data_IF_492912538734
#
_entry.id   IF_492912538734
#
_cell.length_a   1.000
_cell.length_b   1.000
_cell.length_c   1.000
_cell.angle_alpha   90.00
_cell.angle_beta   90.00
_cell.angle_gamma   90.00
#
_symmetry.space_group_name_H-M   'P 1'
#
loop_
_entity.id
_entity.type
_entity.pdbx_description
1 polymer ?
#
# COMPACT_ATOMS: atom_id res chain seq x y z
N UNK A 1 6.18 -8.53 5.28
CA UNK A 1 7.00 -9.75 4.83
C UNK A 1 7.28 -10.02 3.59
N UNK A 2 8.73 -10.51 3.37
CA UNK A 2 8.92 -10.91 2.32
C UNK A 2 8.17 -12.06 1.79
N UNK A 3 7.79 -12.33 0.70
CA UNK A 3 7.61 -13.31 -0.06
C UNK A 3 8.89 -14.11 -0.65
N UNK A 4 8.38 -15.33 -0.01
CA UNK A 4 9.55 -16.57 -0.09
C UNK A 4 8.99 -17.88 -0.06
N UNK A 5 10.01 -18.56 -1.62
CA UNK A 5 9.22 -19.86 -2.00
C UNK A 5 9.44 -20.84 -1.12
N UNK A 6 8.62 -22.33 -0.76
CA UNK A 6 8.58 -22.56 0.25
C UNK A 6 8.19 -21.83 1.79
N UNK A 7 7.80 -20.80 1.54
CA UNK A 7 7.10 -20.24 3.33
C UNK A 7 5.42 -19.12 2.52
N UNK A 8 5.48 -18.65 1.72
CA UNK A 8 4.67 -17.78 2.03
C UNK A 8 3.91 -17.82 0.19
N UNK A 9 4.37 -18.78 -0.30
CA UNK A 9 4.22 -18.84 -1.73
C UNK A 9 3.03 -19.48 -2.30
N UNK A 10 2.23 -20.36 -1.42
CA UNK A 10 1.26 -21.44 -1.54
C UNK A 10 0.34 -21.64 0.13
N UNK A 11 -0.64 -21.93 -0.46
CA UNK A 11 -1.58 -22.26 0.52
C UNK A 11 -1.40 -22.89 1.27
N UNK A 12 -0.67 -24.14 0.74
CA UNK A 12 -0.23 -25.33 1.75
C UNK A 12 1.04 -24.84 2.73
N UNK A 13 2.36 -24.18 2.01
CA UNK A 13 3.53 -23.80 2.82
C UNK A 13 3.18 -22.17 3.39
N UNK A 14 2.17 -21.57 3.23
CA UNK A 14 1.53 -20.77 4.35
C UNK A 14 1.35 -21.56 5.46
N UNK A 15 0.30 -22.26 5.71
CA UNK A 15 -0.51 -23.01 6.95
C UNK A 15 1.11 -23.65 7.40
N UNK A 16 1.60 -24.44 6.56
CA UNK A 16 2.51 -25.20 7.00
C UNK A 16 4.16 -24.28 8.02
N UNK A 17 3.65 -23.06 7.60
CA UNK A 17 4.74 -21.99 8.49
C UNK A 17 4.03 -21.42 9.51
N UNK A 18 2.59 -21.36 9.76
CA UNK A 18 1.84 -20.75 10.82
C UNK A 18 2.43 -21.94 11.50
N UNK A 19 2.04 -23.22 11.28
CA UNK A 19 2.66 -24.47 12.29
C UNK A 19 3.85 -24.15 13.04
N UNK A 20 5.05 -23.84 12.40
CA UNK A 20 6.29 -23.66 12.35
C UNK A 20 6.60 -22.66 13.16
N UNK A 21 5.36 -21.52 13.62
CA UNK A 21 6.06 -20.33 14.28
C UNK A 21 6.85 -19.26 13.45
N UNK A 22 7.17 -19.37 12.35
CA UNK A 22 7.84 -18.60 11.13
C UNK A 22 7.97 -17.14 11.77
N UNK A 23 8.82 -16.39 11.61
CA UNK A 23 9.20 -14.93 12.08
C UNK A 23 8.18 -14.11 11.17
N UNK A 24 8.38 -14.70 10.13
CA UNK A 24 7.84 -13.50 8.51
C UNK A 24 6.20 -13.63 8.68
N UNK A 25 6.00 -14.31 9.23
CA UNK A 25 4.27 -14.75 9.50
C UNK A 25 3.81 -13.35 10.27
N UNK A 26 3.37 -12.50 9.80
CA UNK A 26 2.88 -11.33 10.60
C UNK A 26 1.45 -11.15 11.08
N UNK A 27 1.19 -10.78 12.25
CA UNK A 27 0.34 -10.37 12.89
C UNK A 27 -1.31 -10.31 12.19
N UNK A 28 -0.69 -9.52 11.36
CA UNK A 28 -1.86 -9.48 10.22
C UNK A 28 -2.32 -10.80 9.32
N UNK A 29 -1.02 -11.47 8.95
CA UNK A 29 -1.57 -12.69 8.15
C UNK A 29 -1.95 -13.85 9.41
N UNK A 30 -1.96 -13.51 10.06
CA UNK A 30 -2.55 -14.61 11.23
C UNK A 30 -4.40 -13.91 10.86
N UNK A 31 -4.46 -12.82 11.50
CA UNK A 31 -5.50 -12.12 11.39
C UNK A 31 -6.22 -12.46 10.17
N UNK A 32 -5.74 -12.66 8.89
CA UNK A 32 -6.37 -12.55 7.36
C UNK A 32 -6.56 -13.96 7.23
N UNK A 33 -5.70 -14.90 7.54
CA UNK A 33 -5.95 -16.75 7.43
C UNK A 33 -7.36 -16.83 8.73
N UNK A 34 -7.27 -16.21 9.69
CA UNK A 34 -8.48 -16.71 10.78
C UNK A 34 -9.98 -16.43 10.24
N UNK A 35 -9.66 -14.74 9.81
CA UNK A 35 -11.20 -14.59 8.92
C UNK A 35 -11.48 -15.36 7.59
N UNK A 36 -10.56 -15.62 6.72
CA UNK A 36 -10.77 -16.79 5.67
C UNK A 36 -11.02 -18.15 6.26
N UNK A 37 -10.83 -18.45 7.21
CA UNK A 37 -11.03 -19.95 7.68
C UNK A 37 -12.34 -19.86 8.30
N UNK A 38 -13.02 -18.59 8.73
CA UNK A 38 -14.16 -18.49 9.36
C UNK A 38 -15.49 -18.35 8.24
N UNK A 39 -14.41 -18.09 6.93
CA UNK A 39 -15.30 -17.70 6.00
C UNK A 39 -16.12 -16.49 5.87
N UNK A 40 -15.30 -14.95 6.91
CA UNK A 40 -15.43 -14.19 7.15
C UNK A 40 -14.72 -13.31 6.27
N UNK A 41 -15.45 -11.86 5.55
CA UNK A 41 -14.68 -11.11 4.58
C UNK A 41 -13.41 -10.48 5.45
N UNK A 42 -12.29 -10.02 4.56
CA UNK A 42 -11.02 -9.34 5.09
C UNK A 42 -11.23 -8.49 4.51
N UNK A 43 -10.93 -7.15 5.45
CA UNK A 43 -10.52 -5.85 4.41
C UNK A 43 -8.65 -5.10 4.99
N UNK A 44 -7.90 -5.30 4.16
CA UNK A 44 -6.76 -4.44 5.23
C UNK A 44 -6.58 -3.15 4.37
N UNK A 45 -6.47 -2.13 5.57
CA UNK A 45 -6.81 -0.99 5.62
C UNK A 45 -5.39 0.14 5.54
N UNK A 46 -4.16 -1.15 5.53
CA UNK A 46 -3.07 -0.15 6.10
C UNK A 46 -1.80 -0.91 5.04
N UNK A 47 -0.78 -0.29 4.97
CA UNK A 47 0.04 -0.50 3.39
C UNK A 47 0.78 -1.94 3.64
N UNK A 48 1.36 -2.37 4.40
CA UNK A 48 1.57 -3.95 4.82
C UNK A 48 0.91 -4.54 3.98
N UNK A 49 1.89 -5.17 3.13
CA UNK A 49 1.68 -6.32 2.12
C UNK A 49 1.00 -7.81 3.06
N UNK A 50 -0.13 -7.71 3.16
CA UNK A 50 -0.68 -9.01 4.00
C UNK A 50 -1.11 -9.71 3.32
N UNK A 51 -1.45 -9.53 2.03
CA UNK A 51 -2.25 -10.71 0.75
C UNK A 51 -0.85 -11.33 0.03
N UNK A 52 -0.25 -11.81 0.54
CA UNK A 52 1.00 -12.57 0.38
C UNK A 52 0.27 -13.86 -1.03
N UNK A 53 0.81 -14.96 -1.85
CA UNK A 53 0.17 -15.66 -2.46
C UNK A 53 -0.38 -16.90 -2.08
N UNK A 54 0.38 -17.46 -0.66
CA UNK A 54 -0.25 -18.59 -0.33
C UNK A 54 -1.55 -17.96 0.46
N UNK A 55 -1.73 -16.77 0.46
CA UNK A 55 -2.90 -16.39 1.47
C UNK A 55 -4.15 -15.70 0.36
N UNK A 56 -3.78 -15.79 -0.42
CA UNK A 56 -4.52 -15.10 -1.93
C UNK A 56 -5.36 -16.75 -2.65
N UNK A 57 -4.73 -17.60 -2.44
CA UNK A 57 -4.74 -19.00 -2.72
C UNK A 57 -5.75 -19.44 -1.68
N UNK A 58 -5.41 -19.02 -0.71
CA UNK A 58 -6.09 -20.00 0.47
C UNK A 58 -7.94 -19.20 0.55
N UNK A 59 -7.72 -18.08 0.25
CA UNK A 59 -8.95 -16.98 0.10
C UNK A 59 -10.10 -17.08 -1.21
N UNK A 60 -9.54 -17.66 -1.96
CA UNK A 60 -9.84 -18.74 -3.54
C UNK A 60 -10.15 -19.71 -3.05
N UNK A 61 -9.34 -21.06 -2.51
CA UNK A 61 -10.20 -21.92 -1.97
C UNK A 61 -11.30 -21.81 -1.42
N UNK A 62 -11.19 -21.03 -0.27
CA UNK A 62 -12.43 -20.73 0.51
C UNK A 62 -13.43 -19.64 0.18
N UNK A 63 -13.47 -19.46 -1.29
CA UNK A 63 -14.39 -18.63 -1.63
C UNK A 63 -15.11 -17.81 -0.90
N UNK A 64 -13.54 -16.76 -0.24
CA UNK A 64 -14.05 -15.87 0.77
C UNK A 64 -13.41 -14.21 0.23
N UNK A 65 -13.89 -13.29 0.35
CA UNK A 65 -13.66 -11.76 0.13
C UNK A 65 -12.22 -11.50 0.75
N UNK A 66 -11.48 -10.63 -0.12
CA UNK A 66 -10.03 -10.03 0.71
C UNK A 66 -10.36 -8.70 -0.28
N UNK A 67 -9.81 -8.04 0.29
CA UNK A 67 -9.57 -6.64 -0.05
C UNK A 67 -8.65 -5.55 0.20
N UNK A 68 -8.26 -4.99 0.04
CA UNK A 68 -7.15 -3.54 0.15
C UNK A 68 -6.24 -3.22 -1.18
N UNK A 69 -5.32 -2.56 -0.89
CA UNK A 69 -4.34 -2.19 0.34
C UNK A 69 -4.02 -0.85 0.83
N UNK A 70 -4.23 -0.31 1.88
CA UNK A 70 -4.46 1.06 2.47
C UNK A 70 -5.93 1.80 1.84
N UNK A 71 -5.88 2.47 2.90
CA UNK A 71 -7.11 3.18 2.88
C UNK A 71 -6.67 4.67 1.76
N UNK A 72 -7.09 4.97 0.55
CA UNK A 72 -7.05 5.86 0.07
C UNK A 72 -7.72 7.09 0.37
N UNK A 73 -6.79 7.77 1.26
CA UNK A 73 -7.40 9.09 2.54
C UNK A 73 -7.08 10.45 1.25
N UNK A 74 -7.45 11.70 1.86
CA UNK A 74 -7.37 13.14 1.06
C UNK A 74 -6.56 12.99 0.33
N UNK A 75 -5.29 13.26 0.03
CA UNK A 75 -3.92 13.48 -0.59
C UNK A 75 -3.99 12.70 -1.47
N UNK A 76 -4.30 11.21 -1.44
CA UNK A 76 -4.29 10.35 -2.25
C UNK A 76 -4.65 10.56 -3.45
N UNK A 77 -6.15 10.34 -2.83
CA UNK A 77 -7.68 10.80 -3.40
C UNK A 77 -7.38 12.00 -4.50
N UNK A 78 -7.30 13.18 -3.85
CA UNK A 78 -6.93 14.15 -4.68
C UNK A 78 -5.55 14.08 -5.80
N UNK A 79 -4.54 13.92 -5.54
CA UNK A 79 -3.22 13.34 -6.54
C UNK A 79 -3.98 12.29 -7.53
N UNK A 80 -4.47 11.28 -7.46
CA UNK A 80 -5.22 10.71 -8.47
C UNK A 80 -6.05 11.37 -9.48
N UNK A 81 -6.85 12.50 -8.75
CA UNK A 81 -7.77 13.08 -9.97
C UNK A 81 -7.00 14.23 -10.89
N UNK A 82 -5.91 14.65 -10.08
CA UNK A 82 -5.50 15.70 -10.53
C UNK A 82 -4.37 15.28 -11.87
N UNK A 83 -3.63 14.45 -11.36
CA UNK A 83 -2.55 13.69 -12.38
C UNK A 83 -3.76 13.34 -13.73
N UNK A 84 -4.54 12.59 -13.03
CA UNK A 84 -5.73 12.27 -14.63
C UNK A 84 -6.15 13.24 -15.34
N UNK A 85 -6.22 14.65 -14.63
CA UNK A 85 -7.18 15.77 -15.60
C UNK A 85 -5.61 16.33 -16.04
N UNK A 86 -5.25 16.53 -15.61
CA UNK A 86 -3.29 17.31 -16.10
C UNK A 86 -3.39 16.17 -17.83
N UNK A 87 -2.91 14.80 -17.19
CA UNK A 87 -2.19 13.97 -18.53
C UNK A 87 -3.55 13.70 -19.32
N UNK A 88 -4.81 13.83 -18.86
CA UNK A 88 -6.11 13.71 -20.13
C UNK A 88 -6.43 15.02 -20.67
N UNK A 89 -5.50 16.21 -19.98
CA UNK A 89 -5.31 17.57 -21.17
C UNK A 89 -4.64 17.52 -21.94
N UNK A 90 -3.59 16.93 -22.35
CA UNK A 90 -2.43 16.72 -22.49
C UNK A 90 -1.26 17.95 -21.87
N UNK A 91 -1.14 17.82 -20.43
CA UNK A 91 -0.22 18.26 -19.91
C UNK A 91 0.41 17.50 -19.44
N UNK A 92 2.06 17.68 -19.64
CA UNK A 92 3.21 16.35 -18.77
C UNK A 92 3.40 17.21 -17.28
N UNK A 93 2.78 16.42 -16.38
CA UNK A 93 3.97 16.29 -15.26
C UNK A 93 4.64 16.17 -15.06
N UNK A 94 6.41 16.69 -14.98
CA UNK A 94 7.44 16.28 -14.66
C UNK A 94 7.56 16.15 -13.32
N UNK A 95 7.42 16.78 -12.57
CA UNK A 95 7.59 16.95 -10.90
C UNK A 95 6.47 16.51 -9.89
N UNK A 96 6.35 15.27 -8.92
CA UNK A 96 5.39 15.54 -7.65
C UNK A 96 6.22 15.71 -6.19
N UNK A 97 5.95 16.35 -5.43
CA UNK A 97 6.36 16.56 -4.29
C UNK A 97 5.45 16.57 -3.12
N UNK A 98 4.79 15.33 -2.68
CA UNK A 98 4.23 15.04 -1.86
C UNK A 98 4.39 15.45 -0.22
N UNK A 99 4.60 16.34 0.34
CA UNK A 99 4.63 16.47 2.17
C UNK A 99 3.17 16.52 2.73
N UNK A 100 3.81 15.29 3.90
CA UNK A 100 2.68 15.15 5.18
C UNK A 100 3.50 15.42 6.53
N UNK A 101 2.55 16.26 7.61
CA UNK A 101 3.11 15.96 9.12
C UNK A 101 1.36 15.46 9.88
N UNK A 102 1.75 14.78 10.49
CA UNK A 102 0.55 14.77 11.48
C UNK A 102 1.42 14.41 12.87
N UNK A 103 0.49 14.26 13.58
CA UNK A 103 1.24 13.96 15.52
C UNK A 103 0.15 12.84 16.18
N UNK A 104 -0.48 12.57 15.14
CA UNK A 104 -1.53 10.87 16.48
C UNK A 104 -0.37 9.81 16.51
N UNK A 105 -0.84 8.62 16.68
CA UNK A 105 -0.12 7.55 17.06
C UNK A 105 0.04 6.74 15.03
N UNK A 106 -0.33 7.24 14.22
CA UNK A 106 -0.10 6.44 12.87
C UNK A 106 1.10 7.51 13.02
N UNK A 107 1.26 8.86 12.50
CA UNK A 107 2.31 9.51 12.72
C UNK A 107 3.60 9.40 13.28
N UNK A 108 3.32 8.58 14.83
CA UNK A 108 4.41 8.22 15.57
C UNK A 108 4.86 7.23 14.93
N UNK A 109 4.25 5.99 14.70
CA UNK A 109 4.46 5.02 13.79
C UNK A 109 5.43 4.55 12.50
N UNK A 110 4.61 5.55 11.82
CA UNK A 110 5.47 6.14 10.82
C UNK A 110 6.53 7.09 10.48
N UNK A 111 7.11 7.53 11.77
CA UNK A 111 8.11 7.86 12.05
C UNK A 111 9.61 6.91 12.32
N UNK A 112 9.33 6.00 12.41
CA UNK A 112 9.90 4.38 12.29
C UNK A 112 10.13 3.68 10.00
N UNK A 113 11.45 4.26 9.98
CA UNK A 113 11.67 4.10 8.41
C UNK A 113 10.95 2.64 8.08
N UNK A 114 11.06 1.81 8.85
CA UNK A 114 10.11 0.30 8.19
C UNK A 114 8.56 0.77 7.72
N UNK A 115 7.85 1.35 8.88
CA UNK A 115 6.64 1.52 8.68
C UNK A 115 6.50 2.54 7.33
N UNK A 116 7.44 3.34 7.50
CA UNK A 116 7.47 4.65 6.32
C UNK A 116 7.14 3.92 4.97
N UNK A 117 8.54 3.18 5.02
CA UNK A 117 8.48 2.49 3.22
C UNK A 117 7.54 2.11 3.12
N UNK A 118 6.74 1.31 3.88
CA UNK A 118 5.26 0.41 3.10
C UNK A 118 4.16 2.10 2.69
N UNK A 119 4.29 3.09 3.15
CA UNK A 119 3.26 3.96 3.07
C UNK A 119 4.03 4.48 1.99
N UNK A 120 5.20 5.00 1.91
CA UNK A 120 5.68 5.38 0.47
C UNK A 120 5.51 4.73 -0.39
N UNK A 121 5.58 3.76 -0.85
CA UNK A 121 5.30 2.73 -2.30
C UNK A 121 4.23 2.36 -2.28
N UNK A 122 2.80 2.67 -1.20
CA UNK A 122 1.29 2.63 -1.42
C UNK A 122 1.00 3.78 -2.23
N UNK A 123 1.71 5.11 -2.11
CA UNK A 123 1.31 6.56 -2.26
C UNK A 123 2.50 7.23 -3.69
N UNK A 124 3.15 6.41 -3.90
CA UNK A 124 4.07 6.37 -4.82
C UNK A 124 3.24 5.79 -6.47
N UNK A 125 3.12 4.81 -6.24
CA UNK A 125 2.43 3.99 -7.27
C UNK A 125 1.04 4.50 -7.96
N UNK A 126 0.46 5.59 -7.48
CA UNK A 126 -0.52 6.14 -8.04
C UNK A 126 -0.71 6.89 -9.51
N UNK A 127 0.81 7.15 -9.56
CA UNK A 127 0.53 7.62 -11.07
C UNK A 127 1.09 6.88 -12.11
N UNK A 128 1.50 5.71 -11.85
CA UNK A 128 2.64 4.76 -12.72
C UNK A 128 1.22 4.13 -13.82
N UNK A 129 0.23 4.08 -13.63
CA UNK A 129 -0.98 3.88 -14.52
C UNK A 129 -1.66 5.03 -15.60
N UNK A 130 -1.43 6.12 -14.92
CA UNK A 130 -1.39 7.30 -15.57
C UNK A 130 -0.25 7.86 -16.47
N UNK A 131 1.06 7.77 -16.29
CA UNK A 131 2.13 7.68 -17.20
C UNK A 131 2.13 6.69 -17.91
N UNK A 132 1.72 5.67 -17.81
CA UNK A 132 1.61 4.71 -18.96
C UNK A 132 0.53 4.70 -19.81
N UNK A 133 -0.10 5.46 -19.46
CA UNK A 133 -1.27 5.68 -20.38
C UNK A 133 -0.95 6.14 -21.96
N UNK A 134 -0.27 7.66 -21.72
CA UNK A 134 0.07 8.41 -22.89
C UNK A 134 1.67 8.26 -23.26
N UNK A 135 1.54 7.61 -24.05
CA UNK A 135 2.44 7.53 -24.65
C UNK A 135 3.36 9.01 -25.52
N UNK A 136 2.44 9.53 -25.94
CA UNK A 136 3.26 10.71 -26.36
C UNK A 136 3.37 12.08 -25.34
N UNK A 137 3.18 12.12 -24.21
CA UNK A 137 3.91 12.75 -23.29
C UNK A 137 5.36 12.29 -22.96
N UNK A 138 4.97 10.81 -22.23
CA UNK A 138 5.70 9.47 -21.94
C UNK A 138 6.75 9.14 -22.79
N UNK A 139 7.75 9.35 -22.52
CA UNK A 139 8.95 8.05 -23.35
C UNK A 139 8.53 6.34 -22.51
N UNK A 140 9.19 5.23 -22.81
CA UNK A 140 9.10 3.88 -22.50
C UNK A 140 10.14 4.17 -20.94
N UNK A 141 9.43 4.48 -19.97
CA UNK A 141 10.24 3.64 -18.71
C UNK A 141 10.47 5.24 -18.09
N UNK A 142 10.15 6.65 -18.64
CA UNK A 142 9.81 7.94 -18.34
C UNK A 142 8.85 8.14 -17.06
N UNK A 143 9.24 8.78 -16.17
CA UNK A 143 8.36 8.58 -14.89
C UNK A 143 8.58 10.17 -14.36
N UNK A 144 7.76 10.96 -14.06
CA UNK A 144 7.96 12.43 -13.48
C UNK A 144 8.92 11.75 -11.86
N UNK A 145 9.60 13.04 -11.54
CA UNK A 145 9.65 12.85 -10.14
C UNK A 145 8.88 12.94 -9.38
N UNK A 146 8.94 11.97 -8.86
CA UNK A 146 7.87 11.90 -7.17
C UNK A 146 8.67 11.48 -6.36
N UNK A 147 8.19 12.33 -5.07
CA UNK A 147 8.57 12.28 -3.94
C UNK A 147 7.52 12.40 -2.73
N UNK A 148 7.61 11.70 -1.61
CA UNK A 148 6.57 11.33 -0.79
C UNK A 148 7.36 11.59 0.66
N UNK A 149 6.96 12.72 1.38
CA UNK A 149 7.34 12.88 3.15
C UNK A 149 6.00 12.84 3.74
N UNK A 150 6.81 11.92 4.71
CA UNK A 150 5.65 12.19 6.42
C UNK A 150 6.70 12.67 7.05
N UNK A 151 6.15 13.44 8.34
CA UNK A 151 6.60 13.50 9.42
C UNK A 151 5.80 13.61 10.54
N UNK A 152 6.35 13.27 11.97
CA UNK A 152 5.33 13.68 12.78
C UNK A 152 5.95 14.40 13.37
N UNK A 153 4.77 15.37 13.67
CA UNK A 153 4.90 16.51 14.54
C UNK A 153 3.53 16.35 15.41
N UNK A 154 4.21 16.49 16.75
CA UNK A 154 3.06 16.00 18.14
C UNK A 154 2.01 16.91 17.92
N UNK A 155 1.89 18.06 17.13
CA UNK A 155 1.40 19.65 17.88
C UNK A 155 -0.13 19.18 16.83
N UNK A 156 0.21 19.10 15.75
CA UNK A 156 -0.84 18.66 15.09
C UNK A 156 -2.10 17.61 14.94
N UNK A 157 -1.54 16.82 15.81
CA UNK A 157 -2.21 15.73 16.61
C UNK A 157 -3.49 14.93 15.15
N UNK A 158 -4.63 14.49 15.33
CA UNK A 158 -4.85 13.99 14.20
C UNK A 158 -5.10 14.63 12.87
N UNK A 159 -4.76 16.24 12.89
CA UNK A 159 -5.05 17.15 11.75
C UNK A 159 -3.68 16.90 11.60
N UNK A 160 -4.25 16.06 10.12
CA UNK A 160 -3.18 15.53 8.84
C UNK A 160 -2.81 16.90 8.54
N UNK A 161 -1.77 17.37 8.09
CA UNK A 161 -1.71 18.64 6.64
C UNK A 161 -0.81 18.16 5.57
N UNK A 162 -1.49 18.00 4.41
CA UNK A 162 -0.73 17.98 3.24
C UNK A 162 -0.58 18.89 2.02
N UNK A 163 0.82 18.96 1.81
CA UNK A 163 1.51 19.70 0.82
C UNK A 163 2.00 19.28 -0.38
N UNK A 164 1.21 19.73 -1.61
CA UNK A 164 1.85 18.88 -2.81
C UNK A 164 2.40 19.88 -3.63
#
# INVERSE_FOLDING_TARGET
>A
SNVVVGLNDTMENLLAAVDRYEAEISPSTLHAIACIMENVPFINGSPQNTFVPGLIDLAIKRNTLIGGDDFKSGQTKMKSVLVDFLVGAGIKPTSIVSYNHLGNNDGMSLSAPQTFRSKEISKSNVVDDMVASNAILYESGEHPDHVVVIKYVPYVGDSKRAMD
#
